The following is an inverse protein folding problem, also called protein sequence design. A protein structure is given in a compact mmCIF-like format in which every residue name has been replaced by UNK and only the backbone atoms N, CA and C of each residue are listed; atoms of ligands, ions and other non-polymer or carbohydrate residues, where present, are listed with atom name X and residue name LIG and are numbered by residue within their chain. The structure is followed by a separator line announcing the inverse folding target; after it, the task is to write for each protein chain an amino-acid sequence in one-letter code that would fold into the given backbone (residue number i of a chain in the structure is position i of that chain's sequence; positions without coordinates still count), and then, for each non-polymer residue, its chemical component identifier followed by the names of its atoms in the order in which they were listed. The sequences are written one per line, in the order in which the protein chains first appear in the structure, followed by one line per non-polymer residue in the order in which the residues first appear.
data_IF_100794475946
#
_entry.id   IF_100794475946
#
_cell.length_a   1.000
_cell.length_b   1.000
_cell.length_c   1.000
_cell.angle_alpha   90.00
_cell.angle_beta   90.00
_cell.angle_gamma   90.00
#
_symmetry.space_group_name_H-M   'P 1'
#
loop_
_entity.id
_entity.type
_entity.pdbx_description
1 polymer ?
#
# COMPACT_ATOMS: atom_id res chain seq x y z
N UNK A 1 11.09 18.92 24.40
CA UNK A 1 11.39 18.01 25.43
C UNK A 1 11.19 17.24 25.23
N UNK A 2 10.20 16.58 24.08
CA UNK A 2 9.80 15.20 23.42
C UNK A 2 10.74 14.61 22.37
N UNK A 3 11.88 15.71 21.58
CA UNK A 3 12.80 15.45 21.15
C UNK A 3 14.32 14.81 22.07
N UNK A 4 14.39 15.55 23.15
CA UNK A 4 15.65 14.85 24.17
C UNK A 4 15.07 13.52 24.90
N UNK A 5 13.89 13.18 24.99
CA UNK A 5 13.49 11.73 25.16
C UNK A 5 13.61 10.84 24.33
N UNK A 6 13.50 11.52 22.94
CA UNK A 6 13.39 10.11 21.58
C UNK A 6 15.10 9.81 21.60
N UNK A 7 16.14 10.68 21.74
CA UNK A 7 17.38 10.76 22.04
C UNK A 7 18.07 9.38 22.75
N UNK A 8 17.34 9.53 23.92
CA UNK A 8 18.17 9.07 25.06
C UNK A 8 17.12 7.55 24.78
N UNK A 9 16.01 7.20 24.33
CA UNK A 9 15.97 5.79 24.00
C UNK A 9 16.74 5.09 22.49
N UNK A 10 16.80 5.85 22.09
CA UNK A 10 18.19 5.37 20.58
C UNK A 10 19.31 4.85 20.86
N UNK A 11 19.84 5.44 22.19
CA UNK A 11 20.96 4.77 22.71
C UNK A 11 20.52 3.85 23.48
N UNK A 12 19.30 3.56 24.38
CA UNK A 12 18.98 2.89 25.02
C UNK A 12 18.21 1.51 23.96
N UNK A 13 18.62 1.60 23.07
CA UNK A 13 18.27 0.50 21.96
C UNK A 13 19.46 -0.14 21.49
N UNK A 14 20.57 0.08 21.87
CA UNK A 14 21.50 0.29 20.88
C UNK A 14 22.28 0.58 19.31
N UNK A 15 20.97 1.29 18.91
CA UNK A 15 21.02 1.52 17.31
C UNK A 15 22.16 3.13 17.59
N UNK A 16 23.55 2.73 17.08
CA UNK A 16 24.27 3.46 16.42
C UNK A 16 24.47 3.35 14.96
N UNK A 17 24.23 4.70 14.84
CA UNK A 17 24.75 4.99 13.20
C UNK A 17 25.98 5.39 12.88
N UNK A 18 26.93 4.62 12.25
CA UNK A 18 27.94 4.84 12.27
C UNK A 18 27.96 5.99 10.90
N UNK A 19 29.17 6.78 10.97
CA UNK A 19 29.22 7.74 9.80
C UNK A 19 29.70 7.17 8.53
N UNK A 20 29.48 5.81 7.76
CA UNK A 20 29.85 5.21 6.82
C UNK A 20 28.32 5.20 6.43
N UNK A 21 27.37 4.78 6.99
CA UNK A 21 25.80 4.31 6.72
C UNK A 21 25.35 5.77 6.63
N UNK A 22 25.34 6.72 7.76
CA UNK A 22 24.99 8.08 7.47
C UNK A 22 25.20 9.08 6.34
N UNK A 23 26.70 8.49 5.73
CA UNK A 23 26.92 9.39 4.59
C UNK A 23 26.51 8.51 3.10
N UNK A 24 26.06 6.92 3.28
CA UNK A 24 25.16 6.43 2.14
C UNK A 24 23.46 6.66 2.36
N UNK A 25 23.55 7.09 3.80
CA UNK A 25 21.83 7.80 3.70
C UNK A 25 21.53 9.12 2.70
N UNK A 26 22.82 9.94 3.34
CA UNK A 26 22.79 10.85 2.49
C UNK A 26 22.78 11.06 1.30
N UNK A 27 23.95 10.31 1.03
CA UNK A 27 24.25 10.17 -0.36
C UNK A 27 22.61 9.30 -1.35
N UNK A 28 22.07 8.45 -0.94
CA UNK A 28 20.55 8.32 -1.36
C UNK A 28 19.64 9.27 -1.55
N UNK A 29 19.57 10.13 -0.14
CA UNK A 29 19.01 11.44 -0.55
C UNK A 29 19.01 12.40 -1.42
N UNK A 30 20.38 12.88 -1.63
CA UNK A 30 21.02 13.09 -2.36
C UNK A 30 20.46 13.01 -3.99
N UNK A 31 20.66 11.76 -4.21
CA UNK A 31 20.26 10.91 -5.40
C UNK A 31 18.53 11.12 -5.80
N UNK A 32 18.07 11.04 -4.95
CA UNK A 32 16.17 10.51 -4.92
C UNK A 32 16.01 12.69 -4.95
N UNK A 33 16.97 13.56 -4.87
CA UNK A 33 16.51 15.23 -5.19
C UNK A 33 17.02 15.38 -6.53
N UNK A 34 17.81 14.13 -7.31
CA UNK A 34 18.32 14.24 -8.69
C UNK A 34 19.63 15.42 -8.16
N UNK A 35 20.41 15.50 -7.05
CA UNK A 35 21.64 16.69 -6.90
C UNK A 35 22.66 15.49 -6.20
N UNK A 36 24.03 16.52 -6.37
CA UNK A 36 25.03 15.88 -6.01
C UNK A 36 25.24 16.09 -4.21
N UNK A 37 25.61 15.52 -3.27
CA UNK A 37 26.11 15.62 -2.04
C UNK A 37 26.64 16.99 -1.71
N UNK A 38 27.02 17.69 -2.54
CA UNK A 38 27.86 18.80 -2.03
C UNK A 38 26.88 20.20 -2.94
N UNK A 39 26.17 19.87 -4.10
CA UNK A 39 24.88 20.64 -3.96
C UNK A 39 23.61 20.76 -2.88
N UNK A 40 23.19 19.92 -2.02
CA UNK A 40 22.79 18.69 -0.93
C UNK A 40 23.42 19.90 0.09
N UNK A 41 24.62 19.69 0.17
CA UNK A 41 25.19 21.02 1.91
C UNK A 41 24.48 22.12 1.36
N UNK A 42 25.06 22.52 0.37
CA UNK A 42 24.69 23.99 -0.56
C UNK A 42 23.30 24.25 -0.39
N UNK A 43 22.71 23.89 -0.48
CA UNK A 43 20.77 23.52 -0.52
C UNK A 43 20.43 24.10 1.26
N UNK A 44 21.00 23.11 1.94
CA UNK A 44 20.68 23.15 3.22
C UNK A 44 21.17 24.51 3.85
N UNK A 45 22.65 24.98 3.55
CA UNK A 45 23.11 25.79 4.22
C UNK A 45 21.99 27.22 3.27
N UNK A 46 21.84 26.97 2.74
CA UNK A 46 20.85 28.39 2.28
C UNK A 46 19.71 28.43 2.85
N UNK A 47 19.22 27.48 3.46
CA UNK A 47 17.82 27.06 4.01
C UNK A 47 18.27 27.73 5.84
N UNK A 48 19.53 28.05 6.19
CA UNK A 48 19.58 28.38 7.47
C UNK A 48 20.23 27.63 7.88
N UNK A 49 20.52 26.00 7.94
CA UNK A 49 20.36 25.17 8.57
C UNK A 49 21.98 24.37 8.16
N UNK A 50 23.15 24.81 9.59
CA UNK A 50 24.68 24.36 9.08
C UNK A 50 24.77 22.56 8.78
N UNK A 51 25.57 22.59 8.05
CA UNK A 51 25.83 20.98 7.01
C UNK A 51 26.02 19.98 8.40
N UNK A 52 26.57 20.08 9.53
CA UNK A 52 26.97 19.62 11.10
C UNK A 52 25.28 19.23 11.86
N UNK A 53 24.66 20.02 11.81
CA UNK A 53 22.88 20.10 12.18
C UNK A 53 22.52 18.96 11.49
N UNK A 54 22.29 19.07 10.24
CA UNK A 54 21.77 18.51 8.79
C UNK A 54 21.89 16.86 9.49
N UNK A 55 23.63 16.60 9.57
CA UNK A 55 23.96 15.56 9.60
C UNK A 55 23.30 15.02 11.08
N UNK A 56 23.39 14.95 12.27
CA UNK A 56 22.98 14.94 13.19
C UNK A 56 21.56 14.55 12.96
N UNK A 57 20.84 15.51 12.21
CA UNK A 57 19.29 15.24 12.49
C UNK A 57 18.81 14.22 11.41
N UNK A 58 19.89 14.12 10.38
CA UNK A 58 19.55 12.83 9.76
C UNK A 58 19.64 11.90 10.57
N UNK A 59 20.98 11.61 11.40
CA UNK A 59 21.68 10.33 12.34
C UNK A 59 20.12 10.15 13.14
N UNK A 60 19.46 11.19 14.21
CA UNK A 60 18.51 10.81 14.44
C UNK A 60 17.02 10.25 13.90
N UNK A 61 17.00 10.48 12.81
CA UNK A 61 16.03 10.24 11.71
C UNK A 61 15.93 8.44 12.02
N UNK A 62 17.37 8.44 10.85
CA UNK A 62 17.62 6.91 10.96
C UNK A 62 17.68 6.04 11.85
N UNK A 63 17.89 6.77 13.33
CA UNK A 63 17.85 5.64 14.46
C UNK A 63 16.36 5.85 14.49
N UNK A 64 15.38 6.64 14.83
CA UNK A 64 14.40 6.20 14.99
C UNK A 64 13.79 5.02 14.06
N UNK A 65 13.55 5.35 12.89
CA UNK A 65 13.33 4.22 12.20
C UNK A 65 13.78 3.05 12.08
N UNK A 66 14.61 2.97 12.87
CA UNK A 66 14.96 1.58 12.64
C UNK A 66 14.67 0.82 14.04
N UNK A 67 14.71 1.49 14.76
CA UNK A 67 14.20 1.43 16.61
C UNK A 67 12.72 1.38 16.20
N UNK A 68 11.79 1.91 15.37
CA UNK A 68 10.56 0.99 14.78
C UNK A 68 10.47 0.27 14.40
N UNK A 69 11.37 -0.14 13.38
CA UNK A 69 11.38 -1.46 13.00
C UNK A 69 11.61 -2.72 13.25
N UNK A 70 12.42 -2.42 14.46
CA UNK A 70 13.05 -3.67 15.70
C UNK A 70 11.97 -3.61 16.24
N UNK A 71 10.91 -2.57 16.50
CA UNK A 71 9.83 -2.87 17.50
C UNK A 71 8.65 -3.44 16.49
N UNK A 72 8.30 -3.38 15.23
CA UNK A 72 7.42 -4.11 14.44
C UNK A 72 8.21 -5.56 14.50
N UNK A 73 9.20 -5.63 13.85
CA UNK A 73 9.50 -6.90 14.03
C UNK A 73 9.85 -8.21 14.80
N UNK A 74 9.62 -7.29 16.19
CA UNK A 74 9.83 -7.94 17.69
C UNK A 74 8.34 -8.38 17.51
N UNK A 75 7.22 -7.77 17.50
CA UNK A 75 5.34 -7.84 17.21
C UNK A 75 5.09 -8.71 16.35
N UNK A 76 6.06 -8.73 15.00
CA UNK A 76 5.48 -10.24 13.85
C UNK A 76 6.00 -11.48 14.61
N UNK A 77 5.05 -12.28 14.67
CA UNK A 77 5.69 -13.94 14.93
C UNK A 77 4.59 -14.56 13.78
N UNK A 78 5.16 -14.85 12.52
CA UNK A 78 4.50 -15.56 11.63
C UNK A 78 4.72 -17.28 11.44
N UNK A 79 3.82 -18.16 12.14
CA UNK A 79 3.89 -19.38 12.24
C UNK A 79 3.75 -19.96 11.02
N UNK A 80 4.60 -21.06 10.98
CA UNK A 80 4.70 -22.20 9.89
C UNK A 80 2.51 -21.95 9.03
N UNK A 81 2.16 -22.53 9.90
CA UNK A 81 1.21 -22.96 9.48
C UNK A 81 0.18 -21.69 8.66
N UNK A 82 0.59 -20.36 9.20
CA UNK A 82 -0.48 -19.31 8.54
C UNK A 82 0.67 -18.87 7.09
N UNK A 83 1.69 -19.29 6.98
CA UNK A 83 2.38 -19.55 5.47
C UNK A 83 2.22 -20.85 4.75
N UNK A 84 1.49 -21.61 5.29
CA UNK A 84 0.96 -22.72 4.35
C UNK A 84 -0.31 -22.82 4.19
N UNK A 85 -1.15 -22.08 4.96
CA UNK A 85 -2.46 -22.03 4.87
C UNK A 85 -2.81 -21.11 4.24
N UNK A 86 -1.90 -19.59 4.02
CA UNK A 86 -1.89 -18.74 2.88
C UNK A 86 -1.19 -19.07 1.35
N UNK A 87 -0.34 -19.60 1.31
CA UNK A 87 -0.23 -20.27 -0.13
C UNK A 87 -0.73 -21.47 -0.75
N UNK A 88 -2.06 -22.14 -0.01
CA UNK A 88 -2.95 -23.31 -0.39
C UNK A 88 -3.62 -22.44 -0.77
N UNK A 89 -4.51 -20.97 0.22
CA UNK A 89 -5.33 -20.24 -0.34
C UNK A 89 -4.90 -19.75 -1.45
N UNK A 90 -3.79 -18.78 -1.47
CA UNK A 90 -3.44 -18.19 -3.17
C UNK A 90 -3.09 -19.34 -4.16
N UNK A 91 -2.98 -20.96 -4.07
CA UNK A 91 -2.86 -21.52 -4.81
C UNK A 91 -4.24 -22.06 -5.68
N UNK A 92 -5.33 -21.71 -4.77
CA UNK A 92 -6.88 -22.28 -5.14
C UNK A 92 -7.09 -20.74 -5.52
N UNK A 93 -6.57 -19.66 -5.43
CA UNK A 93 -6.41 -18.39 -6.04
C UNK A 93 -5.51 -18.52 -7.42
N UNK A 94 -5.93 -19.46 -8.10
CA UNK A 94 -5.22 -19.24 -9.40
C UNK A 94 -5.38 -18.59 -10.32
N UNK A 95 -4.83 -17.64 -10.46
CA UNK A 95 -4.88 -16.52 -11.76
C UNK A 95 -6.03 -16.88 -12.67
N UNK A 96 -7.34 -17.44 -13.01
CA UNK A 96 -8.17 -17.22 -13.61
C UNK A 96 -8.86 -15.92 -13.02
N UNK A 97 -8.29 -14.70 -13.51
CA UNK A 97 -9.14 -13.84 -13.97
C UNK A 97 -10.24 -13.94 -15.00
N UNK A 98 -11.23 -14.14 -14.31
CA UNK A 98 -12.69 -14.96 -14.77
C UNK A 98 -13.29 -13.67 -15.38
N UNK A 99 -12.87 -13.46 -16.57
CA UNK A 99 -13.85 -12.23 -17.65
C UNK A 99 -15.15 -12.95 -18.14
N UNK A 100 -16.04 -12.50 -17.18
CA UNK A 100 -17.39 -12.69 -17.69
C UNK A 100 -17.54 -11.68 -18.81
N UNK A 101 -18.36 -11.97 -20.16
CA UNK A 101 -19.10 -11.55 -20.67
C UNK A 101 -20.23 -11.51 -20.77
N UNK A 102 -21.11 -10.36 -20.12
CA UNK A 102 -22.41 -10.22 -19.43
C UNK A 102 -23.06 -9.52 -20.23
N UNK A 103 -24.53 -9.83 -21.07
CA UNK A 103 -25.77 -9.34 -21.17
C UNK A 103 -26.48 -9.15 -20.51
N UNK A 104 -27.11 -7.80 -20.14
CA UNK A 104 -28.33 -7.08 -19.36
C UNK A 104 -28.88 -6.51 -19.86
N UNK A 105 -30.42 -6.74 -19.43
CA UNK A 105 -32.07 -6.92 -19.90
C UNK A 105 -32.32 -6.01 -18.76
N UNK A 106 -33.01 -4.69 -18.53
CA UNK A 106 -33.63 -4.14 -17.07
C UNK A 106 -34.95 -3.89 -17.96
N UNK A 107 -35.85 -3.82 -17.37
CA UNK A 107 -37.28 -3.69 -17.37
C UNK A 107 -37.79 -2.91 -16.98
N UNK A 108 -38.48 -1.31 -17.39
CA UNK A 108 -38.83 -0.30 -16.79
C UNK A 108 -40.05 -0.85 -16.38
N UNK A 109 -40.66 -0.75 -14.91
CA UNK A 109 -42.44 -0.80 -14.55
C UNK A 109 -42.40 1.03 -14.04
N UNK A 110 -43.77 1.35 -13.97
CA UNK A 110 -44.08 2.42 -13.68
C UNK A 110 -45.27 2.23 -12.38
N UNK A 111 -45.40 2.97 -11.54
CA UNK A 111 -46.42 2.47 -10.28
C UNK A 111 -47.88 2.37 -10.87
N UNK A 112 -48.31 2.56 -12.16
CA UNK A 112 -49.56 2.22 -12.52
C UNK A 112 -49.40 1.05 -13.37
N UNK A 113 -48.65 0.27 -13.17
CA UNK A 113 -48.29 -1.10 -13.71
C UNK A 113 -48.14 -2.30 -12.54
N UNK A 114 -49.22 -3.03 -13.03
CA UNK A 114 -48.62 -4.23 -11.35
C UNK A 114 -47.35 -5.20 -12.18
N UNK A 115 -46.72 -4.89 -11.15
CA UNK A 115 -45.31 -5.79 -10.86
C UNK A 115 -45.58 -7.52 -11.06
N UNK A 116 -46.35 -8.04 -11.13
CA UNK A 116 -46.88 -9.17 -11.94
C UNK A 116 -47.26 -9.39 -13.23
N UNK A 117 -47.40 -8.31 -13.73
CA UNK A 117 -47.35 -8.39 -15.30
C UNK A 117 -46.02 -8.27 -15.89
N UNK A 118 -45.18 -7.34 -15.50
CA UNK A 118 -43.54 -6.94 -15.50
C UNK A 118 -42.82 -8.36 -15.51
N UNK A 119 -43.10 -9.00 -14.23
CA UNK A 119 -42.57 -10.04 -14.02
C UNK A 119 -42.63 -11.20 -15.04
N UNK A 120 -44.09 -11.72 -15.24
CA UNK A 120 -44.24 -12.27 -16.18
C UNK A 120 -43.76 -12.41 -17.65
N UNK A 121 -43.27 -11.37 -18.16
CA UNK A 121 -42.89 -10.51 -19.57
C UNK A 121 -41.71 -10.85 -19.16
N UNK A 122 -41.09 -10.90 -18.11
CA UNK A 122 -39.31 -11.20 -17.86
C UNK A 122 -39.26 -12.49 -17.61
N UNK A 123 -40.20 -13.20 -17.30
CA UNK A 123 -39.83 -14.33 -16.71
C UNK A 123 -39.67 -15.13 -18.37
N UNK A 124 -40.96 -14.85 -19.18
CA UNK A 124 -41.08 -14.90 -20.93
C UNK A 124 -39.87 -14.54 -21.52
N UNK A 125 -39.33 -13.37 -21.73
CA UNK A 125 -37.95 -13.12 -22.20
C UNK A 125 -36.74 -14.28 -21.81
N UNK A 126 -36.69 -14.72 -20.36
CA UNK A 126 -35.78 -15.52 -20.11
C UNK A 126 -35.46 -16.79 -20.37
N UNK A 127 -37.43 -17.66 -20.68
CA UNK A 127 -37.20 -17.94 -21.38
C UNK A 127 -36.91 -18.78 -22.38
N UNK A 128 -37.20 -17.69 -23.28
CA UNK A 128 -36.65 -17.13 -24.90
C UNK A 128 -35.34 -17.47 -25.31
N UNK A 129 -35.07 -16.42 -23.94
CA UNK A 129 -33.25 -16.97 -24.23
C UNK A 129 -32.48 -17.76 -23.70
N UNK A 130 -33.16 -18.74 -23.05
CA UNK A 130 -32.88 -20.13 -22.61
C UNK A 130 -33.06 -20.86 -23.66
N UNK A 131 -34.14 -20.88 -24.27
CA UNK A 131 -34.26 -21.57 -25.83
C UNK A 131 -33.49 -20.85 -26.88
N UNK A 132 -32.50 -20.50 -26.66
CA UNK A 132 -31.61 -19.75 -28.08
C UNK A 132 -32.08 -18.61 -28.70
N UNK A 133 -32.47 -17.43 -28.21
CA UNK A 133 -32.75 -16.58 -29.06
C UNK A 133 -31.92 -15.70 -28.73
N UNK A 134 -31.38 -14.30 -29.13
CA UNK A 134 -30.61 -13.48 -29.02
C UNK A 134 -30.78 -12.35 -28.64
N UNK A 135 -29.93 -12.00 -27.65
CA UNK A 135 -29.55 -10.87 -26.65
C UNK A 135 -29.96 -9.42 -27.21
N UNK A 136 -29.75 -9.22 -28.74
CA UNK A 136 -29.62 -8.25 -29.19
C UNK A 136 -30.31 -7.70 -30.25
N UNK A 137 -31.86 -8.91 -30.30
CA UNK A 137 -32.91 -8.80 -30.90
C UNK A 137 -34.16 -8.31 -30.08
#
# INVERSE_FOLDING_TARGET
IIDTLQGQEADRIGVRIDDNRLNQAIAEIARNNEQSVEQLAASVESEGLSYPEFREQIRKEIAASEARNALVRRRINILPAEVDSLAEQLSQETNATVQYKIGHIQLRFSDDKEKSAVEAEAKALAKKLNEGADLTE
#
